data_IF_434822068992
#
_entry.id   IF_434822068992
#
_cell.length_a   1.000
_cell.length_b   1.000
_cell.length_c   1.000
_cell.angle_alpha   90.00
_cell.angle_beta   90.00
_cell.angle_gamma   90.00
#
_symmetry.space_group_name_H-M   'P 1'
#
loop_
_entity.id
_entity.type
_entity.pdbx_description
1 polymer ?
#
# COMPACT_ATOMS: atom_id res chain seq x y z
N UNK A 1 -29.45 -26.07 47.14
CA UNK A 1 -28.65 -26.31 45.80
C UNK A 1 -27.96 -27.04 46.10
N UNK A 2 -27.84 -28.40 45.93
CA UNK A 2 -26.96 -29.70 46.27
C UNK A 2 -26.09 -29.72 44.84
N UNK A 3 -25.23 -29.26 44.68
CA UNK A 3 -24.26 -29.95 43.61
C UNK A 3 -24.24 -31.40 43.90
N UNK A 4 -24.29 -32.39 43.26
CA UNK A 4 -24.41 -33.56 42.78
C UNK A 4 -22.32 -34.20 42.45
N UNK A 5 -22.27 -34.19 43.59
CA UNK A 5 -20.67 -34.57 42.97
C UNK A 5 -20.12 -35.81 42.01
N UNK A 6 -21.45 -36.68 41.54
CA UNK A 6 -21.24 -37.77 40.77
C UNK A 6 -21.32 -37.19 39.18
N UNK A 7 -22.17 -36.11 39.04
CA UNK A 7 -22.44 -35.23 37.62
C UNK A 7 -21.28 -34.89 37.04
N UNK A 8 -20.07 -33.95 38.30
CA UNK A 8 -18.93 -33.55 37.46
C UNK A 8 -17.51 -34.63 37.32
N UNK A 9 -17.91 -35.77 38.23
CA UNK A 9 -16.80 -37.17 37.55
C UNK A 9 -17.40 -37.69 36.08
N UNK A 10 -18.82 -37.52 36.12
CA UNK A 10 -19.35 -38.60 34.95
C UNK A 10 -18.88 -37.33 33.67
N UNK A 11 -19.15 -35.83 33.77
CA UNK A 11 -17.96 -34.95 32.60
C UNK A 11 -17.10 -35.35 32.55
N UNK A 12 -15.92 -35.13 33.74
CA UNK A 12 -14.61 -35.44 33.33
C UNK A 12 -14.24 -36.99 33.01
N UNK A 13 -15.10 -37.91 33.06
CA UNK A 13 -14.89 -39.27 32.63
C UNK A 13 -15.04 -38.93 30.74
N UNK A 14 -15.73 -38.47 30.35
CA UNK A 14 -16.41 -38.44 29.06
C UNK A 14 -16.04 -37.68 28.47
N UNK A 15 -15.21 -36.46 28.92
CA UNK A 15 -14.28 -35.73 28.49
C UNK A 15 -13.09 -36.81 27.90
N UNK A 16 -12.34 -37.45 29.00
CA UNK A 16 -11.26 -38.22 29.07
C UNK A 16 -11.23 -39.37 28.32
N UNK A 17 -12.28 -39.81 27.95
CA UNK A 17 -12.72 -40.59 26.81
C UNK A 17 -12.26 -40.03 25.07
N UNK A 18 -13.08 -39.32 25.58
CA UNK A 18 -13.01 -38.11 24.02
C UNK A 18 -11.60 -37.91 23.63
N UNK A 19 -10.54 -37.61 24.87
CA UNK A 19 -9.21 -37.28 24.44
C UNK A 19 -8.51 -38.45 23.73
N UNK A 20 -8.78 -39.59 23.61
CA UNK A 20 -7.98 -40.82 24.04
C UNK A 20 -8.28 -41.94 22.62
N UNK A 21 -9.23 -41.45 21.60
CA UNK A 21 -9.52 -42.38 20.52
C UNK A 21 -8.84 -41.12 19.37
N UNK A 22 -7.73 -41.77 18.99
CA UNK A 22 -6.85 -41.28 17.81
C UNK A 22 -5.69 -42.58 17.48
N UNK A 23 -6.50 -43.06 16.56
CA UNK A 23 -5.87 -44.23 15.03
C UNK A 23 -5.38 -45.90 15.68
N UNK A 24 -5.81 -46.57 14.32
CA UNK A 24 -5.06 -47.26 13.80
C UNK A 24 -4.47 -46.57 13.09
N UNK A 25 -2.85 -47.04 12.57
CA UNK A 25 -1.85 -47.09 11.69
C UNK A 25 -2.51 -47.58 9.56
N UNK A 26 -1.88 -47.44 9.00
CA UNK A 26 -1.78 -47.40 7.39
C UNK A 26 -0.53 -47.96 6.71
N UNK A 27 -0.12 -48.82 6.20
CA UNK A 27 1.24 -48.92 5.77
C UNK A 27 1.90 -47.90 4.42
N UNK A 28 3.40 -47.69 3.72
CA UNK A 28 3.86 -47.21 3.20
C UNK A 28 3.89 -47.11 1.92
N UNK A 29 3.95 -45.63 1.19
CA UNK A 29 4.65 -45.33 0.07
C UNK A 29 5.61 -44.52 0.06
N UNK A 30 6.90 -44.26 -0.84
CA UNK A 30 7.90 -43.22 -0.45
C UNK A 30 7.75 -41.92 -1.65
N UNK A 31 8.42 -40.33 -0.80
CA UNK A 31 8.97 -39.46 -1.97
C UNK A 31 9.64 -38.72 -0.98
N UNK A 32 11.25 -37.91 -1.76
CA UNK A 32 11.65 -36.80 -0.83
C UNK A 32 12.20 -35.82 -0.86
N UNK A 33 12.66 -34.76 -0.65
CA UNK A 33 12.46 -33.65 0.64
C UNK A 33 12.23 -32.62 0.08
N UNK A 34 11.05 -31.73 0.58
CA UNK A 34 11.32 -30.15 1.24
C UNK A 34 11.55 -29.67 2.28
N UNK A 35 12.54 -29.42 2.74
CA UNK A 35 12.38 -28.62 4.36
C UNK A 35 11.50 -27.50 4.61
N UNK A 36 10.57 -27.98 5.25
CA UNK A 36 10.19 -26.23 6.09
C UNK A 36 10.16 -26.66 7.48
N UNK A 37 11.02 -26.25 8.38
CA UNK A 37 10.69 -26.43 9.99
C UNK A 37 9.54 -26.19 10.51
N UNK A 38 8.81 -26.73 11.58
CA UNK A 38 7.68 -27.01 11.92
C UNK A 38 8.07 -26.39 13.55
N UNK A 39 7.49 -25.37 14.51
CA UNK A 39 7.26 -25.55 15.49
C UNK A 39 5.77 -25.45 16.20
N UNK A 40 5.48 -26.28 17.51
CA UNK A 40 3.87 -26.32 17.12
C UNK A 40 3.15 -25.11 17.74
N UNK A 41 1.79 -25.49 18.04
CA UNK A 41 0.53 -24.49 18.19
C UNK A 41 0.72 -24.53 19.66
N UNK A 42 0.61 -23.29 20.09
CA UNK A 42 0.37 -22.19 20.89
C UNK A 42 -1.26 -21.82 21.07
N UNK A 43 -2.44 -22.35 21.44
CA UNK A 43 -3.85 -21.57 21.16
C UNK A 43 -3.80 -20.26 21.83
N UNK A 44 -4.19 -19.64 21.52
CA UNK A 44 -4.77 -18.51 21.90
C UNK A 44 -4.70 -17.29 20.66
N UNK A 45 -5.65 -17.66 19.34
CA UNK A 45 -5.74 -17.03 18.23
C UNK A 45 -7.23 -16.32 18.65
N UNK A 46 -7.86 -15.38 18.20
CA UNK A 46 -8.75 -15.22 18.00
C UNK A 46 -8.60 -13.26 18.01
N UNK A 47 -8.84 -13.07 16.03
CA UNK A 47 -8.91 -12.13 15.99
C UNK A 47 -7.39 -11.12 15.57
N UNK A 48 -6.83 -11.38 15.30
CA UNK A 48 -5.36 -10.51 14.63
C UNK A 48 -5.52 -10.73 13.04
N UNK A 49 -6.49 -9.80 12.17
CA UNK A 49 -6.25 -9.69 10.95
C UNK A 49 -6.95 -8.38 10.79
N UNK A 50 -6.30 -7.35 10.73
CA UNK A 50 -6.12 -6.26 10.03
C UNK A 50 -4.51 -5.59 9.68
N UNK A 51 -4.10 -6.64 8.76
CA UNK A 51 -3.27 -6.19 7.56
C UNK A 51 -3.23 -4.98 6.68
N UNK A 52 -2.92 -4.17 6.10
CA UNK A 52 -3.41 -3.93 4.37
C UNK A 52 -2.81 -4.53 3.66
N UNK A 53 -3.57 -5.49 3.05
CA UNK A 53 -3.01 -6.46 2.24
C UNK A 53 -2.70 -5.91 0.47
N UNK A 54 -1.21 -5.97 0.46
CA UNK A 54 -0.29 -5.94 -0.47
C UNK A 54 -0.33 -6.93 -1.56
N UNK A 55 -1.80 -6.96 -1.89
CA UNK A 55 -2.31 -7.55 -3.14
C UNK A 55 -1.56 -7.10 -4.42
N UNK A 56 -0.09 -7.50 -4.81
CA UNK A 56 0.49 -7.45 -5.94
C UNK A 56 -0.22 -8.24 -7.05
N UNK A 57 -1.11 -8.11 -8.16
CA UNK A 57 -1.22 -8.79 -9.48
C UNK A 57 -0.27 -10.21 -9.91
N UNK A 58 -0.53 -11.29 -9.68
CA UNK A 58 0.48 -12.25 -10.46
C UNK A 58 -0.19 -12.03 -12.12
N UNK A 59 0.75 -11.80 -13.07
CA UNK A 59 0.69 -12.23 -14.25
C UNK A 59 0.77 -13.60 -14.54
N UNK A 60 -0.08 -13.75 -15.40
CA UNK A 60 0.53 -15.42 -16.49
C UNK A 60 1.65 -15.29 -17.08
N UNK A 61 2.37 -16.38 -16.53
CA UNK A 61 3.52 -16.47 -17.34
C UNK A 61 3.36 -17.04 -18.63
N UNK A 62 3.79 -16.38 -20.15
CA UNK A 62 3.75 -16.63 -21.50
C UNK A 62 4.51 -18.03 -21.70
N UNK A 63 4.14 -18.63 -22.33
CA UNK A 63 5.18 -20.23 -23.06
C UNK A 63 5.76 -19.46 -23.96
N UNK A 64 7.17 -20.06 -24.57
CA UNK A 64 8.24 -19.57 -25.33
C UNK A 64 7.90 -19.77 -27.22
N UNK A 65 8.22 -18.66 -27.94
CA UNK A 65 8.27 -19.02 -29.27
C UNK A 65 9.04 -20.07 -29.80
N UNK A 66 8.46 -20.63 -30.67
CA UNK A 66 9.11 -21.81 -31.57
C UNK A 66 9.61 -20.97 -32.73
N UNK A 67 10.92 -21.12 -33.14
CA UNK A 67 11.49 -20.91 -34.77
C UNK A 67 11.16 -20.74 -35.92
N UNK A 68 10.58 -20.12 -36.97
CA UNK A 68 10.12 -20.08 -38.52
C UNK A 68 10.66 -20.99 -39.28
N UNK A 69 9.91 -21.43 -40.09
CA UNK A 69 10.31 -22.54 -40.98
C UNK A 69 10.50 -21.74 -42.19
N UNK A 70 11.28 -22.12 -42.87
CA UNK A 70 11.71 -21.16 -44.50
C UNK A 70 10.82 -21.53 -45.70
N UNK A 71 9.96 -20.95 -46.12
CA UNK A 71 9.30 -21.23 -47.47
C UNK A 71 9.97 -20.43 -48.96
N UNK A 72 10.37 -20.67 -50.10
CA UNK A 72 10.99 -20.02 -50.72
C UNK A 72 10.18 -18.81 -51.70
N UNK A 73 10.36 -17.60 -51.70
CA UNK A 73 10.54 -16.77 -52.94
C UNK A 73 8.78 -17.09 -53.92
N UNK A 74 8.26 -15.98 -53.90
CA UNK A 74 7.89 -14.60 -55.12
C UNK A 74 7.73 -13.66 -54.77
N UNK A 75 8.48 -13.18 -55.96
CA UNK A 75 8.34 -11.75 -56.21
C UNK A 75 7.29 -11.36 -57.06
N UNK A 76 7.12 -10.72 -56.14
CA UNK A 76 5.86 -9.27 -56.73
C UNK A 76 6.28 -7.86 -55.89
N UNK A 77 6.72 -7.12 -57.74
CA UNK A 77 6.87 -5.58 -57.09
C UNK A 77 5.63 -5.06 -56.69
N UNK A 78 5.63 -4.47 -55.02
CA UNK A 78 4.29 -3.98 -54.79
C UNK A 78 5.01 -1.70 -54.43
N UNK A 79 3.63 -1.79 -55.15
CA UNK A 79 4.05 0.13 -54.90
C UNK A 79 4.62 0.84 -53.94
N UNK A 80 5.76 2.11 -53.80
CA UNK A 80 5.96 2.70 -52.86
C UNK A 80 4.77 3.47 -51.98
N UNK A 81 5.48 3.19 -50.65
CA UNK A 81 4.26 3.25 -49.56
C UNK A 81 4.44 5.03 -49.73
N UNK A 82 2.87 5.71 -49.53
CA UNK A 82 2.91 7.09 -49.87
C UNK A 82 3.13 7.54 -48.13
N UNK A 83 3.73 9.13 -47.88
CA UNK A 83 3.78 9.40 -46.37
C UNK A 83 2.73 9.35 -45.72
N UNK A 84 2.80 7.78 -44.75
CA UNK A 84 1.52 8.28 -43.70
C UNK A 84 1.78 9.51 -42.52
N UNK A 85 0.31 9.89 -42.42
CA UNK A 85 0.12 11.45 -41.91
C UNK A 85 1.16 10.66 -40.45
N UNK A 86 1.87 11.79 -40.17
CA UNK A 86 2.88 11.65 -39.07
C UNK A 86 2.05 11.41 -37.69
N UNK A 87 1.73 10.60 -36.69
CA UNK A 87 1.95 10.43 -35.56
C UNK A 87 2.69 11.87 -34.98
N UNK A 88 1.76 12.37 -34.03
CA UNK A 88 2.35 14.05 -33.54
C UNK A 88 3.20 13.15 -32.60
N UNK A 89 4.51 13.81 -32.72
CA UNK A 89 5.97 13.38 -31.83
C UNK A 89 5.52 13.56 -30.76
N UNK A 90 5.64 12.80 -29.71
CA UNK A 90 4.71 12.81 -27.99
C UNK A 90 5.80 14.05 -27.48
N UNK A 91 5.22 14.74 -27.18
CA UNK A 91 6.35 16.11 -26.67
C UNK A 91 6.49 15.73 -25.60
N UNK A 92 7.81 15.50 -25.55
CA UNK A 92 8.59 15.28 -23.96
C UNK A 92 8.72 16.20 -23.35
N UNK A 93 7.31 15.75 -22.04
CA UNK A 93 7.14 16.57 -20.98
C UNK A 93 8.96 16.55 -20.22
N UNK A 94 9.75 15.88 -20.29
CA UNK A 94 10.99 15.91 -19.19
C UNK A 94 11.68 17.10 -19.46
N UNK A 95 11.70 17.74 -19.94
CA UNK A 95 12.66 18.97 -20.67
C UNK A 95 11.43 20.20 -20.02
N UNK A 96 10.26 20.20 -20.04
CA UNK A 96 9.75 21.39 -19.78
C UNK A 96 10.23 21.81 -18.17
N UNK A 97 10.90 22.92 -18.44
CA UNK A 97 10.79 23.97 -17.24
C UNK A 97 10.51 25.15 -16.61
N UNK A 98 9.30 25.17 -17.15
CA UNK A 98 8.91 26.82 -17.74
C UNK A 98 7.28 27.05 -17.30
N UNK A 99 6.86 27.25 -16.63
CA UNK A 99 5.22 27.30 -16.52
C UNK A 99 4.20 27.37 -16.96
N UNK A 100 4.25 28.47 -18.06
CA UNK A 100 3.54 28.77 -19.49
C UNK A 100 3.62 27.31 -20.24
N UNK A 101 4.54 26.67 -20.51
CA UNK A 101 4.93 25.68 -21.17
C UNK A 101 4.03 24.68 -20.52
N UNK A 102 4.24 24.00 -19.38
CA UNK A 102 3.70 23.61 -18.62
C UNK A 102 2.11 23.66 -18.70
N UNK A 103 1.62 24.46 -18.57
CA UNK A 103 0.36 24.65 -18.16
C UNK A 103 -0.53 24.52 -19.78
N UNK A 104 0.07 25.21 -20.79
CA UNK A 104 -0.58 24.33 -22.01
C UNK A 104 -0.88 23.21 -22.26
N UNK A 105 0.74 22.49 -22.05
CA UNK A 105 0.41 21.45 -22.60
C UNK A 105 -0.67 20.62 -21.75
N UNK A 106 -0.88 21.23 -20.24
CA UNK A 106 -1.61 19.95 -19.28
C UNK A 106 -3.11 20.50 -20.24
N UNK A 107 -3.67 21.94 -20.35
CA UNK A 107 -4.59 22.26 -20.82
C UNK A 107 -5.15 21.34 -21.90
N UNK A 108 -4.18 21.20 -22.71
CA UNK A 108 -4.09 20.44 -24.44
C UNK A 108 -4.21 18.78 -23.71
N UNK A 109 -3.77 18.44 -22.84
CA UNK A 109 -3.15 16.80 -22.84
C UNK A 109 -4.43 16.22 -21.94
N UNK A 110 -4.68 17.03 -20.58
CA UNK A 110 -5.09 16.32 -19.51
C UNK A 110 -6.97 17.02 -19.68
N UNK A 111 -7.16 17.93 -19.76
CA UNK A 111 -8.25 18.37 -19.83
C UNK A 111 -9.08 18.28 -21.29
N UNK A 112 -8.30 17.56 -22.42
CA UNK A 112 -8.78 16.68 -23.53
C UNK A 112 -8.81 15.31 -23.52
N UNK A 113 -8.74 14.50 -22.25
CA UNK A 113 -8.24 13.03 -22.28
C UNK A 113 -9.03 12.86 -21.16
N UNK A 114 -10.29 12.30 -20.84
CA UNK A 114 -10.86 11.35 -19.90
C UNK A 114 -10.21 9.99 -19.08
N UNK A 115 -9.47 9.51 -20.07
CA UNK A 115 -8.33 8.88 -19.56
C UNK A 115 -7.45 9.08 -17.99
N UNK A 116 -6.66 10.03 -18.60
CA UNK A 116 -5.54 10.24 -18.02
C UNK A 116 -7.15 11.54 -16.64
N UNK A 117 -7.55 12.01 -17.05
CA UNK A 117 -8.79 12.65 -15.33
C UNK A 117 -9.35 11.37 -14.70
N UNK A 118 -10.04 10.47 -15.29
CA UNK A 118 -10.23 9.41 -14.95
C UNK A 118 -9.04 8.65 -13.83
N UNK A 119 -8.01 8.65 -14.43
CA UNK A 119 -6.66 7.99 -13.34
C UNK A 119 -6.01 8.93 -12.65
N UNK A 120 -6.08 10.19 -12.48
CA UNK A 120 -6.11 11.34 -11.48
C UNK A 120 -6.95 11.34 -10.48
N UNK A 121 -8.61 11.22 -11.10
CA UNK A 121 -9.70 11.28 -10.20
C UNK A 121 -9.37 9.77 -8.95
N UNK A 122 -8.94 8.77 -9.60
CA UNK A 122 -8.92 7.44 -9.05
C UNK A 122 -7.76 7.88 -8.03
N UNK A 123 -6.46 8.25 -8.41
CA UNK A 123 -5.65 8.98 -7.61
C UNK A 123 -6.21 9.44 -6.23
N UNK A 124 -6.67 10.66 -6.18
CA UNK A 124 -7.31 11.41 -5.23
C UNK A 124 -8.08 10.91 -4.38
N UNK A 125 -8.95 9.99 -4.93
CA UNK A 125 -10.28 9.01 -4.50
C UNK A 125 -8.96 8.22 -3.43
N UNK A 126 -8.03 7.42 -3.61
CA UNK A 126 -7.42 6.45 -3.42
C UNK A 126 -6.47 7.13 -1.95
N UNK A 127 -6.15 8.31 -2.18
CA UNK A 127 -5.47 9.67 -1.15
C UNK A 127 -6.92 9.57 -0.06
N UNK A 128 -7.71 10.11 -0.14
CA UNK A 128 -8.85 10.25 0.57
C UNK A 128 -9.09 8.73 1.56
N UNK A 129 -9.24 7.82 0.41
CA UNK A 129 -9.68 6.51 1.05
C UNK A 129 -8.63 6.08 2.61
N UNK A 130 -7.89 6.21 1.93
CA UNK A 130 -6.36 5.79 3.06
C UNK A 130 -6.07 7.01 4.02
N UNK A 131 -6.24 8.32 4.14
CA UNK A 131 -6.69 9.10 5.10
C UNK A 131 -8.16 8.51 5.89
N UNK A 132 -8.88 7.94 5.32
CA UNK A 132 -10.31 8.20 6.20
C UNK A 132 -9.19 6.43 6.60
N UNK A 133 -9.20 5.34 6.60
CA UNK A 133 -8.56 4.45 6.84
C UNK A 133 -7.74 4.70 8.03
N UNK A 134 -6.80 5.55 7.66
CA UNK A 134 -5.43 5.76 9.08
C UNK A 134 -6.58 6.48 10.32
N UNK A 135 -7.39 7.73 10.00
CA UNK A 135 -8.44 7.90 10.93
C UNK A 135 -9.13 7.20 11.53
N UNK A 136 -9.91 6.42 11.08
CA UNK A 136 -10.98 5.35 11.41
C UNK A 136 -9.83 4.11 12.13
N UNK A 137 -8.55 3.57 11.90
CA UNK A 137 -7.75 2.66 12.49
C UNK A 137 -7.08 4.04 14.43
N UNK A 138 -7.04 4.79 13.79
CA UNK A 138 -6.57 5.63 15.11
C UNK A 138 -8.16 5.91 15.94
N UNK A 139 -8.86 5.78 15.80
CA UNK A 139 -10.15 5.81 16.31
C UNK A 139 -10.59 4.66 16.92
N UNK A 140 -10.10 3.61 16.24
CA UNK A 140 -10.14 2.50 17.02
C UNK A 140 -9.83 1.94 18.04
N UNK A 141 -9.04 2.22 18.08
CA UNK A 141 -7.26 2.17 18.79
C UNK A 141 -7.72 2.76 20.00
N UNK A 142 -8.15 4.41 20.09
CA UNK A 142 -8.20 5.16 20.93
C UNK A 142 -9.84 4.49 21.87
N UNK A 143 -10.85 3.89 21.04
CA UNK A 143 -11.88 3.26 21.32
C UNK A 143 -11.59 1.92 22.34
N UNK A 144 -10.61 1.38 21.78
CA UNK A 144 -10.29 -0.20 22.01
C UNK A 144 -9.47 0.62 24.12
N UNK A 145 -8.45 1.33 23.54
CA UNK A 145 -8.02 2.15 24.50
C UNK A 145 -9.02 1.66 26.13
N UNK A 146 -10.13 2.77 25.46
CA UNK A 146 -11.03 3.46 26.83
C UNK A 146 -11.70 2.10 27.42
N UNK A 147 -11.76 1.09 26.24
CA UNK A 147 -12.78 0.06 26.96
C UNK A 147 -11.94 -1.10 27.70
N UNK A 148 -10.60 -0.62 27.93
CA UNK A 148 -9.38 -2.15 28.20
C UNK A 148 -10.04 -1.60 29.87
N UNK A 149 -10.27 -0.79 30.09
CA UNK A 149 -10.72 -0.37 31.56
C UNK A 149 -11.83 -1.11 32.40
N UNK A 150 -13.31 -0.80 31.08
CA UNK A 150 -14.30 -1.54 31.73
C UNK A 150 -14.26 -2.95 31.75
N UNK A 151 -13.23 -3.41 30.89
CA UNK A 151 -13.45 -4.80 30.45
C UNK A 151 -12.80 -5.79 31.43
N UNK A 152 -11.18 -5.10 31.95
CA UNK A 152 -10.62 -5.45 33.66
C UNK A 152 -12.11 -5.45 34.22
N UNK A 153 -12.36 -4.64 34.60
CA UNK A 153 -14.01 -4.26 35.85
C UNK A 153 -14.56 -5.85 35.86
N UNK A 154 -14.84 -5.92 34.40
CA UNK A 154 -15.96 -7.11 34.29
C UNK A 154 -14.91 -8.43 34.68
N UNK A 155 -14.13 -8.65 34.26
CA UNK A 155 -13.24 -9.58 34.21
C UNK A 155 -12.76 -9.88 36.04
N UNK A 156 -12.07 -8.89 36.40
CA UNK A 156 -11.93 -8.37 38.01
C UNK A 156 -13.28 -8.96 38.44
N UNK A 157 -14.40 -8.66 38.64
CA UNK A 157 -15.72 -9.02 38.70
C UNK A 157 -16.25 -10.44 39.29
N UNK A 158 -15.51 -11.16 37.46
CA UNK A 158 -15.85 -13.00 37.46
C UNK A 158 -14.73 -13.37 38.26
N UNK A 159 -13.44 -13.13 38.00
CA UNK A 159 -12.88 -13.77 38.93
C UNK A 159 -13.13 -13.60 40.52
N UNK A 160 -13.50 -12.71 41.04
CA UNK A 160 -13.96 -12.28 42.75
C UNK A 160 -15.18 -13.22 42.84
N UNK A 161 -15.77 -13.57 41.72
CA UNK A 161 -17.01 -14.60 41.90
C UNK A 161 -17.01 -15.95 41.56
N UNK A 162 -15.33 -16.41 41.17
CA UNK A 162 -15.16 -17.88 41.36
C UNK A 162 -13.97 -18.12 42.58
N UNK A 163 -13.53 -17.15 43.36
CA UNK A 163 -13.25 -17.12 44.65
C UNK A 163 -11.53 -16.55 44.45
N UNK A 164 -11.24 -16.20 43.32
CA UNK A 164 -10.03 -16.13 43.15
C UNK A 164 -9.57 -14.90 43.73
N UNK A 165 -8.69 -15.03 44.57
CA UNK A 165 -7.85 -13.44 44.80
C UNK A 165 -7.54 -12.38 43.80
N UNK A 166 -7.93 -11.16 43.84
CA UNK A 166 -7.77 -9.74 42.95
C UNK A 166 -6.93 -9.07 43.15
N UNK A 167 -5.77 -8.49 42.97
CA UNK A 167 -5.08 -7.91 42.73
C UNK A 167 -5.60 -6.36 42.08
N UNK A 168 -5.77 -5.28 43.32
CA UNK A 168 -6.43 -3.83 42.65
C UNK A 168 -5.09 -3.61 41.89
N UNK A 169 -4.22 -3.36 42.98
CA UNK A 169 -3.15 -2.98 42.29
C UNK A 169 -2.14 -3.25 40.58
N UNK A 170 -2.78 -4.42 40.14
CA UNK A 170 -1.98 -4.66 39.09
C UNK A 170 -2.72 -3.50 37.58
N UNK A 171 -2.59 -2.63 37.33
CA UNK A 171 -2.49 -1.65 35.81
C UNK A 171 -2.51 -2.40 34.93
N UNK A 172 -3.99 -2.69 33.94
CA UNK A 172 -3.56 -3.14 32.57
C UNK A 172 -2.91 -2.75 31.32
N UNK A 173 -3.28 -1.40 31.42
CA UNK A 173 -2.36 -0.54 30.95
C UNK A 173 -1.98 0.55 31.12
N UNK A 174 -0.82 1.20 31.85
CA UNK A 174 -0.32 2.86 31.96
C UNK A 174 -0.97 4.05 30.89
N UNK A 175 -1.35 4.90 31.18
CA UNK A 175 -1.10 5.67 30.52
C UNK A 175 -0.14 6.08 29.57
N UNK A 176 1.22 5.85 30.03
CA UNK A 176 1.98 5.71 28.89
C UNK A 176 2.21 4.86 28.11
N UNK A 177 1.78 3.70 28.37
CA UNK A 177 1.28 2.19 27.46
C UNK A 177 0.45 2.91 26.41
N UNK A 178 -0.77 3.08 26.72
CA UNK A 178 -1.64 3.89 25.83
C UNK A 178 -1.42 5.32 24.96
N UNK A 179 -0.15 6.14 25.44
CA UNK A 179 0.57 6.71 24.64
C UNK A 179 1.46 6.55 23.65
N UNK A 180 2.50 5.44 23.99
CA UNK A 180 3.28 4.62 23.26
C UNK A 180 3.16 4.00 22.26
N UNK A 181 1.41 3.29 22.26
CA UNK A 181 0.95 2.83 21.37
C UNK A 181 0.43 3.53 19.94
N UNK A 182 -0.32 4.84 20.51
CA UNK A 182 -0.51 5.93 19.91
C UNK A 182 -0.01 6.56 19.25
N UNK A 183 1.69 6.66 19.61
CA UNK A 183 2.58 7.24 18.99
C UNK A 183 3.59 6.32 18.09
N UNK A 184 3.46 4.80 18.28
CA UNK A 184 3.51 3.86 17.30
C UNK A 184 3.30 4.10 16.28
N UNK A 185 1.56 3.96 16.14
CA UNK A 185 0.21 3.84 15.40
C UNK A 185 0.93 5.34 14.18
N UNK A 186 1.26 6.46 14.92
CA UNK A 186 1.58 7.86 14.05
C UNK A 186 2.15 7.72 13.44
N UNK A 187 3.42 6.57 13.92
CA UNK A 187 4.72 6.81 13.03
C UNK A 187 4.16 5.96 11.90
N UNK A 188 3.88 4.62 12.01
CA UNK A 188 3.38 3.79 11.12
C UNK A 188 2.63 4.57 9.60
N UNK A 189 1.39 5.28 10.26
CA UNK A 189 0.48 6.06 9.71
C UNK A 189 1.79 6.93 8.30
N UNK A 190 2.92 8.25 9.10
CA UNK A 190 3.55 8.92 8.59
C UNK A 190 4.50 8.03 7.31
N UNK A 191 4.83 6.68 7.78
CA UNK A 191 5.50 6.02 7.06
C UNK A 191 4.70 5.78 5.70
N UNK A 192 3.55 5.01 5.79
CA UNK A 192 2.62 4.96 5.17
C UNK A 192 2.24 5.75 4.16
N UNK A 193 2.18 6.85 4.73
CA UNK A 193 2.02 8.51 3.86
C UNK A 193 2.32 8.98 2.93
N UNK A 194 3.98 8.85 3.90
CA UNK A 194 5.38 8.82 2.71
C UNK A 194 5.39 8.42 1.38
N UNK A 195 5.39 6.57 1.87
CA UNK A 195 4.73 5.55 0.49
C UNK A 195 3.83 5.95 -0.55
N UNK A 196 2.89 6.43 0.11
CA UNK A 196 1.79 6.65 -0.80
C UNK A 196 1.67 7.97 -1.53
N UNK A 197 2.87 8.57 -1.23
CA UNK A 197 3.19 10.01 -1.74
C UNK A 197 3.93 9.75 -2.76
N UNK A 198 5.10 8.98 -2.88
CA UNK A 198 6.25 8.68 -3.55
C UNK A 198 5.44 8.20 -4.61
N UNK A 199 4.27 6.92 -4.26
CA UNK A 199 3.59 6.25 -5.61
C UNK A 199 3.10 6.90 -6.16
N UNK A 200 2.04 8.23 -5.87
CA UNK A 200 1.54 9.13 -6.28
C UNK A 200 2.57 9.58 -7.11
N UNK A 201 3.51 10.32 -6.87
CA UNK A 201 4.41 11.01 -7.95
C UNK A 201 4.90 9.94 -9.02
N UNK A 202 5.61 8.99 -8.51
CA UNK A 202 5.44 7.87 -9.86
C UNK A 202 4.22 7.74 -11.26
N UNK A 203 2.95 7.49 -10.47
CA UNK A 203 2.18 7.67 -11.31
C UNK A 203 2.02 8.85 -12.22
N UNK A 204 2.05 9.87 -11.49
CA UNK A 204 2.22 11.37 -12.35
C UNK A 204 3.32 11.62 -13.05
N UNK A 205 4.36 11.05 -12.80
CA UNK A 205 5.70 10.91 -13.87
C UNK A 205 5.12 10.03 -15.10
N UNK A 206 4.58 8.88 -14.88
CA UNK A 206 4.08 7.70 -15.98
C UNK A 206 2.95 8.41 -16.80
N UNK A 207 2.16 9.42 -16.38
CA UNK A 207 1.23 10.20 -16.83
C UNK A 207 1.72 11.11 -17.84
N UNK A 208 3.37 11.61 -17.79
CA UNK A 208 4.21 12.19 -18.49
C UNK A 208 3.45 14.20 -18.14
N UNK A 209 3.05 14.08 -16.58
CA UNK A 209 2.67 15.13 -16.45
C UNK A 209 3.96 16.16 -16.03
N UNK A 210 4.26 17.69 -16.36
CA UNK A 210 5.21 18.36 -15.93
C UNK A 210 5.13 18.48 -14.97
N UNK A 211 6.82 18.56 -14.78
CA UNK A 211 7.59 18.93 -13.28
C UNK A 211 7.47 17.43 -12.72
N UNK A 212 6.68 16.38 -12.87
CA UNK A 212 6.72 14.96 -11.93
C UNK A 212 7.90 14.51 -13.08
N UNK A 213 7.46 14.41 -14.48
CA UNK A 213 8.50 13.60 -15.56
C UNK A 213 9.82 14.68 -15.57
N UNK A 214 10.09 15.78 -15.41
CA UNK A 214 11.62 16.31 -15.56
C UNK A 214 12.94 15.64 -15.32
N UNK A 215 13.90 15.67 -16.09
CA UNK A 215 14.97 15.00 -15.86
C UNK A 215 15.86 15.59 -15.26
N UNK A 216 16.48 15.05 -14.19
CA UNK A 216 17.71 15.80 -13.04
C UNK A 216 18.35 16.58 -13.74
N UNK A 217 18.81 16.27 -14.78
CA UNK A 217 20.16 17.60 -15.48
C UNK A 217 19.58 18.69 -15.70
N UNK A 218 18.28 19.47 -15.63
CA UNK A 218 17.19 19.98 -15.91
C UNK A 218 17.10 20.85 -14.17
N UNK A 219 17.57 20.10 -13.04
CA UNK A 219 17.12 20.74 -11.91
C UNK A 219 18.69 20.92 -11.44
N UNK A 220 18.56 22.64 -10.43
CA UNK A 220 20.00 22.67 -9.97
C UNK A 220 19.81 22.40 -8.55
N UNK A 221 20.75 21.95 -7.61
CA UNK A 221 20.95 21.46 -6.57
C UNK A 221 21.23 22.74 -5.81
N UNK A 222 21.98 23.66 -6.25
CA UNK A 222 23.09 24.68 -5.76
C UNK A 222 21.86 26.06 -5.10
N UNK A 223 22.20 26.21 -3.67
CA UNK A 223 22.08 27.24 -2.80
C UNK A 223 23.35 28.03 -2.77
N UNK A 224 24.36 27.70 -3.49
CA UNK A 224 25.56 28.47 -3.83
C UNK A 224 25.95 28.94 -5.05
N UNK A 225 26.55 30.37 -4.79
CA UNK A 225 27.11 31.09 -5.73
C UNK A 225 27.35 30.48 -7.29
N UNK A 226 26.97 30.92 -8.39
CA UNK A 226 28.05 30.47 -9.94
C UNK A 226 29.67 30.90 -9.67
N UNK A 227 30.00 30.04 -10.37
CA UNK A 227 30.68 30.40 -10.98
C UNK A 227 31.03 30.86 -12.23
N UNK A 228 31.48 31.94 -12.69
CA UNK A 228 31.05 32.74 -14.01
C UNK A 228 31.57 31.57 -15.09
N UNK A 229 30.90 31.18 -15.86
CA UNK A 229 31.27 30.69 -17.15
C UNK A 229 29.85 30.78 -18.19
N UNK A 230 29.84 31.31 -18.91
CA UNK A 230 28.76 30.84 -20.44
C UNK A 230 27.24 30.60 -20.84
N UNK A 231 26.57 32.03 -21.21
CA UNK A 231 25.10 31.31 -21.18
C UNK A 231 24.66 30.51 -22.47
N UNK A 232 24.37 28.81 -22.07
CA UNK A 232 23.57 28.23 -22.75
C UNK A 232 22.10 27.97 -22.71
N UNK A 233 21.38 27.73 -23.53
CA UNK A 233 19.77 28.33 -23.25
C UNK A 233 19.13 26.94 -22.38
N UNK A 234 19.60 26.55 -21.77
CA UNK A 234 18.96 25.16 -20.93
C UNK A 234 18.74 25.83 -19.57
N UNK A 235 17.39 26.12 -19.55
CA UNK A 235 17.03 26.95 -18.07
C UNK A 235 16.62 25.59 -17.32
N UNK A 236 18.05 25.60 -16.82
CA UNK A 236 17.58 25.06 -15.32
C UNK A 236 17.12 25.54 -14.15
N UNK A 237 15.82 24.64 -13.68
CA UNK A 237 15.23 25.25 -12.55
C UNK A 237 15.60 24.80 -11.47
N UNK A 238 15.63 25.52 -10.26
CA UNK A 238 16.34 25.47 -8.64
C UNK A 238 14.85 24.11 -8.23
N UNK A 239 15.61 23.68 -7.13
CA UNK A 239 14.39 22.40 -6.49
C UNK A 239 13.55 23.31 -5.59
N UNK A 240 13.86 24.16 -4.92
CA UNK A 240 12.51 24.99 -4.43
C UNK A 240 11.75 25.47 -5.39
N UNK A 241 11.77 25.83 -6.49
CA UNK A 241 11.25 26.28 -7.72
C UNK A 241 10.68 25.15 -8.14
N UNK A 242 11.43 24.21 -8.59
CA UNK A 242 10.22 22.72 -8.64
C UNK A 242 9.03 22.43 -7.94
N UNK A 243 9.61 22.83 -6.43
CA UNK A 243 8.60 21.99 -5.87
C UNK A 243 7.68 22.91 -5.76
N UNK A 244 7.37 24.25 -5.65
CA UNK A 244 6.57 25.23 -5.83
C UNK A 244 5.69 24.63 -6.94
N UNK A 245 6.40 24.55 -8.30
CA UNK A 245 5.80 24.46 -9.63
C UNK A 245 4.66 22.87 -9.39
N UNK A 246 5.26 22.06 -8.44
CA UNK A 246 4.81 20.25 -8.27
C UNK A 246 3.24 21.10 -7.08
N UNK A 247 3.32 21.89 -6.50
CA UNK A 247 2.47 21.95 -5.68
C UNK A 247 0.84 22.61 -6.40
N UNK A 248 1.81 24.08 -7.21
CA UNK A 248 0.74 24.47 -8.33
C UNK A 248 0.20 23.59 -9.11
N UNK A 249 0.55 22.94 -10.09
CA UNK A 249 0.59 21.46 -10.72
C UNK A 249 -0.40 20.52 -10.15
N UNK A 250 -0.45 20.11 -9.14
CA UNK A 250 -1.80 19.33 -7.59
C UNK A 250 -2.56 20.42 -8.32
N UNK A 251 -2.67 21.32 -8.05
CA UNK A 251 -4.11 22.57 -7.47
C UNK A 251 -4.48 22.50 -8.46
N UNK A 252 -3.34 22.61 -9.39
CA UNK A 252 -4.72 23.04 -11.24
C UNK A 252 -5.11 21.68 -11.76
N UNK A 253 -4.52 20.48 -11.03
CA UNK A 253 -5.12 18.84 -12.02
C UNK A 253 -6.11 18.55 -10.88
N UNK A 254 -6.23 18.89 -9.44
CA UNK A 254 -7.74 18.88 -9.05
C UNK A 254 -8.97 19.69 -8.90
N UNK A 255 -8.36 20.97 -9.49
CA UNK A 255 -9.53 21.77 -9.89
C UNK A 255 -9.80 21.17 -11.43
N UNK A 256 -8.80 20.69 -12.42
CA UNK A 256 -9.87 20.29 -13.32
C UNK A 256 -10.23 18.86 -13.62
N UNK A 257 -10.18 18.17 -11.87
CA UNK A 257 -10.50 16.53 -12.77
C UNK A 257 -11.95 17.14 -11.32
N UNK A 258 -12.35 17.81 -10.91
CA UNK A 258 -13.60 18.23 -10.22
C UNK A 258 -14.60 18.01 -10.77
N UNK A 259 -14.83 16.97 -10.24
CA UNK A 259 -16.45 17.02 -10.69
C UNK A 259 -17.62 16.44 -9.74
#
# INVERSE_FOLDING_TARGET
MDYNAADLTSVLRTLSALSNQQQPQPPPHPHPPTQSHRIPPNENEEDDVYEPSESLPQLPAAPPPQPPNPAPTQTQPRPQPGPTPHAKPAEDTSTITAWPAALRYVMRTVAQSEEIQRRIRYLIQRQHDHEKQWWQGREALLRKQQARAGKKKELDAVLRSVGAPVDDSTQVSTAEEDRAELTNYDAKVYKASRQMSEAMVAELRALRIPFFSIRNRFVSESSTIPPVSDPGPQQTISRDALSGFQRRMLELLQDLCRE
#
